data_IF_834375646902
#
_entry.id   IF_834375646902
#
_cell.length_a   1.000
_cell.length_b   1.000
_cell.length_c   1.000
_cell.angle_alpha   90.00
_cell.angle_beta   90.00
_cell.angle_gamma   90.00
#
_symmetry.space_group_name_H-M   'P 1'
#
loop_
_entity.id
_entity.type
_entity.pdbx_description
1 polymer ?
#
# COMPACT_ATOMS: atom_id res chain seq x y z
N UNK A 1 -0.47 5.62 -2.74
CA UNK A 1 -1.68 5.66 -1.39
C UNK A 1 -3.24 4.78 -1.96
N UNK A 2 -3.83 3.80 -1.23
CA UNK A 2 -4.87 3.82 -1.91
C UNK A 2 -5.91 4.10 -0.96
N UNK A 3 -7.12 4.56 -0.90
CA UNK A 3 -8.23 4.82 0.13
C UNK A 3 -9.31 3.92 -0.33
N UNK A 4 -9.88 3.77 0.97
CA UNK A 4 -10.57 2.22 1.15
C UNK A 4 -11.81 2.44 1.83
N UNK A 5 -12.18 3.52 1.92
CA UNK A 5 -13.40 4.14 2.32
C UNK A 5 -13.00 4.07 3.59
N UNK A 6 -14.31 4.79 4.52
CA UNK A 6 -14.06 5.03 6.00
C UNK A 6 -12.97 5.51 7.08
N UNK A 7 -12.73 6.25 6.03
CA UNK A 7 -10.74 6.58 6.38
C UNK A 7 -10.01 5.79 7.04
N UNK A 8 -9.99 4.60 6.20
CA UNK A 8 -8.83 3.47 6.22
C UNK A 8 -8.12 3.74 4.70
N UNK A 9 -6.66 2.89 4.68
CA UNK A 9 -5.63 3.56 3.54
C UNK A 9 -4.58 2.18 3.65
N UNK A 10 -4.02 2.62 2.86
CA UNK A 10 -2.82 1.48 2.28
C UNK A 10 -1.95 2.12 1.80
N UNK A 11 -0.60 1.74 2.33
CA UNK A 11 0.43 2.91 1.64
C UNK A 11 1.32 1.44 1.11
N UNK A 12 1.74 1.90 0.06
CA UNK A 12 2.77 0.52 -1.08
C UNK A 12 4.31 1.75 -1.53
N UNK A 13 5.19 1.60 -0.99
CA UNK A 13 6.45 2.60 -1.01
C UNK A 13 7.48 1.33 -1.50
N UNK A 14 8.42 2.42 -2.01
CA UNK A 14 9.49 1.73 -2.57
C UNK A 14 8.69 1.16 -4.03
N UNK A 15 8.20 0.98 -4.59
CA UNK A 15 7.51 1.01 -6.18
C UNK A 15 8.68 1.35 -7.13
N UNK A 16 8.87 0.46 -7.97
CA UNK A 16 9.90 0.21 -9.06
C UNK A 16 8.77 1.37 -10.59
N UNK A 17 7.69 1.01 -10.30
CA UNK A 17 6.50 1.67 -10.98
C UNK A 17 5.11 1.43 -10.52
N UNK A 18 4.49 2.80 -10.75
CA UNK A 18 2.99 2.57 -10.42
C UNK A 18 2.04 2.10 -11.34
N UNK A 19 1.22 1.24 -11.39
CA UNK A 19 0.42 0.79 -12.49
C UNK A 19 -1.12 1.48 -12.80
N UNK A 20 -1.14 2.52 -11.40
CA UNK A 20 -2.24 3.47 -11.48
C UNK A 20 -1.94 4.69 -11.15
N UNK A 21 -3.14 5.82 -11.81
CA UNK A 21 -3.21 7.17 -11.60
C UNK A 21 -3.82 7.44 -10.60
N UNK A 22 -3.76 8.70 -10.20
CA UNK A 22 -4.64 9.39 -9.43
C UNK A 22 -6.17 9.32 -9.53
N UNK A 23 -6.45 9.22 -8.83
CA UNK A 23 -8.26 9.09 -9.19
C UNK A 23 -8.90 7.30 -9.15
N UNK A 24 -7.94 6.90 -9.36
CA UNK A 24 -8.43 5.40 -10.30
C UNK A 24 -9.10 4.57 -9.25
N UNK A 25 -9.80 3.92 -9.98
CA UNK A 25 -10.68 3.09 -9.36
C UNK A 25 -9.76 1.88 -9.27
N UNK A 26 -9.48 1.46 -8.29
CA UNK A 26 -8.92 -0.38 -7.87
C UNK A 26 -10.09 -1.21 -7.71
N UNK A 27 -9.56 -2.44 -8.04
CA UNK A 27 -10.43 -3.72 -7.54
C UNK A 27 -9.33 -4.53 -6.68
N UNK A 28 -10.04 -5.23 -5.77
CA UNK A 28 -9.26 -6.12 -4.88
C UNK A 28 -9.11 -7.06 -5.97
N UNK A 29 -7.51 -7.58 -5.98
CA UNK A 29 -6.76 -8.17 -6.61
C UNK A 29 -5.86 -7.55 -7.89
N UNK A 30 -6.44 -6.52 -8.55
CA UNK A 30 -6.01 -5.70 -8.99
C UNK A 30 -4.48 -5.37 -9.09
N UNK A 31 -3.67 -5.52 -10.36
CA UNK A 31 -2.13 -4.99 -10.22
C UNK A 31 -2.24 -3.83 -10.35
N UNK A 32 -1.96 -2.73 -8.78
CA UNK A 32 -1.31 -1.24 -9.59
C UNK A 32 -0.16 -0.84 -9.40
N UNK A 33 1.26 -1.69 -9.53
CA UNK A 33 2.53 -1.68 -9.44
C UNK A 33 3.36 -2.83 -9.65
N UNK A 34 4.51 -2.34 -9.43
CA UNK A 34 5.65 -3.14 -9.51
C UNK A 34 6.53 -2.82 -8.24
N UNK A 35 6.86 -4.27 -7.62
CA UNK A 35 8.13 -3.53 -6.47
C UNK A 35 9.60 -3.36 -6.78
N UNK A 36 10.06 -2.27 -6.37
CA UNK A 36 11.45 -1.72 -6.26
C UNK A 36 12.15 -1.78 -5.51
N UNK A 37 13.39 -1.05 -5.13
CA UNK A 37 14.23 -1.15 -4.04
C UNK A 37 15.66 -0.95 -4.62
N UNK A 38 15.60 -0.13 -5.86
CA UNK A 38 17.65 -0.38 -6.47
C UNK A 38 17.61 0.90 -5.10
N UNK A 39 17.56 1.96 -4.72
CA UNK A 39 18.18 2.73 -3.89
C UNK A 39 17.64 2.40 -2.44
N UNK A 40 17.36 1.03 -1.87
CA UNK A 40 17.49 0.08 -0.41
C UNK A 40 18.59 -0.21 -0.33
N UNK A 41 19.10 0.00 1.05
CA UNK A 41 19.87 -0.96 1.37
C UNK A 41 19.37 -2.68 1.80
N UNK A 42 18.38 -2.91 1.57
CA UNK A 42 17.65 -3.94 2.04
C UNK A 42 17.17 -4.50 0.77
N UNK A 43 17.91 -3.94 -0.65
CA UNK A 43 17.68 -4.74 -1.63
C UNK A 43 15.96 -4.05 -2.58
N UNK A 44 15.35 -4.97 -3.24
CA UNK A 44 13.85 -4.93 -3.33
C UNK A 44 13.07 -5.61 -2.51
N UNK A 45 11.99 -4.53 -1.92
CA UNK A 45 11.30 -5.24 -1.27
C UNK A 45 10.02 -3.87 -1.57
N UNK A 46 8.91 -4.44 -0.57
CA UNK A 46 7.66 -3.50 -0.73
C UNK A 46 7.76 -3.25 0.56
N UNK A 47 7.70 -1.69 1.21
CA UNK A 47 6.88 -1.11 2.28
C UNK A 47 5.65 -1.11 1.81
N UNK A 48 4.77 -2.15 2.68
CA UNK A 48 3.53 -1.88 3.19
C UNK A 48 3.25 -1.35 4.95
N UNK A 49 2.12 -0.54 4.54
CA UNK A 49 0.83 0.30 5.50
C UNK A 49 -0.46 0.32 5.23
N UNK A 50 -1.22 -0.07 6.23
CA UNK A 50 -2.20 0.26 6.93
C UNK A 50 -2.56 1.29 7.77
N UNK A 51 -3.14 2.44 7.57
CA UNK A 51 -3.49 3.80 8.24
C UNK A 51 -5.60 3.54 8.36
N UNK A 52 -5.26 3.73 9.51
CA UNK A 52 -6.76 3.24 10.10
C UNK A 52 -7.71 5.14 10.02
N UNK A 53 -8.46 5.42 10.63
CA UNK A 53 -9.42 6.30 10.86
C UNK A 53 -8.28 7.26 11.47
N UNK A 54 -8.17 9.15 10.59
CA UNK A 54 -7.54 9.60 11.20
C UNK A 54 -5.72 9.41 10.78
N UNK A 55 -5.33 8.74 9.95
CA UNK A 55 -4.47 8.23 9.58
C UNK A 55 -3.29 7.90 10.02
N UNK A 56 -3.94 6.70 11.47
CA UNK A 56 -3.30 6.54 12.68
C UNK A 56 -2.69 5.07 11.81
N UNK A 57 -1.20 5.07 12.17
CA UNK A 57 -0.67 3.94 11.14
C UNK A 57 -0.98 2.41 12.48
N UNK A 58 -1.39 1.50 11.26
CA UNK A 58 -1.68 0.24 12.47
C UNK A 58 -0.84 -1.07 11.82
N UNK A 59 -0.63 -1.83 12.63
CA UNK A 59 0.06 -3.17 12.44
C UNK A 59 -0.66 -3.62 11.53
N UNK A 60 0.45 -4.26 10.02
CA UNK A 60 -0.58 -4.11 8.76
C UNK A 60 -0.95 -6.03 9.02
N UNK A 61 -0.22 -6.62 10.00
CA UNK A 61 -0.44 -8.04 9.97
C UNK A 61 -1.56 -8.26 10.40
N UNK A 62 -1.48 -7.67 12.39
CA UNK A 62 -2.85 -8.14 12.93
C UNK A 62 -3.90 -7.44 12.20
N UNK A 63 -4.06 -6.40 11.48
CA UNK A 63 -4.90 -5.89 10.92
C UNK A 63 -5.77 -7.10 10.20
N UNK A 64 -4.71 -7.58 8.98
CA UNK A 64 -5.25 -8.28 7.91
C UNK A 64 -5.81 -9.45 8.44
N UNK A 65 -4.98 -10.37 9.51
CA UNK A 65 -5.95 -11.31 9.88
C UNK A 65 -6.97 -11.03 10.63
N UNK A 66 -7.27 -10.15 10.80
CA UNK A 66 -8.64 -10.00 11.45
C UNK A 66 -9.85 -9.80 10.36
N UNK A 67 -9.54 -10.15 8.44
CA UNK A 67 -10.75 -10.14 7.94
C UNK A 67 -9.94 -11.43 6.82
#
# INVERSE_FOLDING_TARGET
VLEHGNGYYSVYSHLASAGVSLASQVTKGQTIGAVGGANSDYGPHLHFEIRGENQVALNPTEWLRKR
#
